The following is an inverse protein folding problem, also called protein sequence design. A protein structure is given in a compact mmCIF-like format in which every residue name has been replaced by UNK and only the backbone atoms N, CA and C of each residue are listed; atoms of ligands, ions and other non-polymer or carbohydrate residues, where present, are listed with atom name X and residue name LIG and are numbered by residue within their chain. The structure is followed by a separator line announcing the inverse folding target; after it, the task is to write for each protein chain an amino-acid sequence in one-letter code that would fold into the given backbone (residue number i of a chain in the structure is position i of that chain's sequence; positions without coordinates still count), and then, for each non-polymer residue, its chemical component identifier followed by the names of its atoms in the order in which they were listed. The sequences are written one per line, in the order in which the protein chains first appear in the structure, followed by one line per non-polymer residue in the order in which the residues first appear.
data_IF_025271712792
#
_entry.id   IF_025271712792
#
_cell.length_a   1.000
_cell.length_b   1.000
_cell.length_c   1.000
_cell.angle_alpha   90.00
_cell.angle_beta   90.00
_cell.angle_gamma   90.00
#
_symmetry.space_group_name_H-M   'P 1'
#
loop_
_entity.id
_entity.type
_entity.pdbx_description
1 polymer ?
#
# COMPACT_ATOMS: atom_id res chain seq x y z
N UNK A 1 -8.90 -10.00 -28.26
CA UNK A 1 -8.82 -8.95 -27.08
C UNK A 1 -7.59 -7.65 -27.44
N UNK A 2 -8.60 -7.01 -27.81
CA UNK A 2 -8.02 -5.40 -28.04
C UNK A 2 -6.59 -5.14 -27.76
N UNK A 3 -5.30 -4.19 -27.93
CA UNK A 3 -5.01 -3.65 -27.24
C UNK A 3 -5.33 -2.88 -26.29
N UNK A 4 -6.31 -2.27 -26.07
CA UNK A 4 -7.14 -1.28 -25.10
C UNK A 4 -7.45 -2.35 -24.02
N UNK A 5 -8.20 -3.77 -23.83
CA UNK A 5 -8.63 -4.49 -23.40
C UNK A 5 -6.80 -5.30 -22.56
N UNK A 6 -5.79 -5.51 -23.22
CA UNK A 6 -4.50 -6.03 -22.81
C UNK A 6 -4.03 -4.98 -21.13
N UNK A 7 -4.35 -3.79 -21.77
CA UNK A 7 -3.86 -2.60 -21.20
C UNK A 7 -4.50 -2.73 -19.45
N UNK A 8 -6.24 -2.64 -20.02
CA UNK A 8 -6.73 -2.44 -19.02
C UNK A 8 -6.84 -3.50 -17.93
N UNK A 9 -6.74 -5.22 -18.81
CA UNK A 9 -6.11 -6.16 -18.05
C UNK A 9 -5.07 -6.03 -16.96
N UNK A 10 -3.91 -5.77 -17.66
CA UNK A 10 -2.66 -5.41 -17.01
C UNK A 10 -2.73 -4.44 -15.97
N UNK A 11 -3.72 -3.35 -15.83
CA UNK A 11 -3.96 -2.22 -14.91
C UNK A 11 -4.38 -3.15 -13.44
N UNK A 12 -5.34 -4.01 -13.44
CA UNK A 12 -6.20 -4.43 -12.70
C UNK A 12 -5.50 -5.15 -11.72
N UNK A 13 -4.46 -5.59 -12.67
CA UNK A 13 -2.98 -6.86 -12.43
C UNK A 13 -1.97 -6.07 -11.22
N UNK A 14 -1.58 -4.93 -12.13
CA UNK A 14 -1.00 -3.63 -11.41
C UNK A 14 -1.09 -3.34 -10.06
N UNK A 15 -2.46 -2.89 -9.83
CA UNK A 15 -3.52 -2.44 -8.54
C UNK A 15 -3.24 -3.59 -7.59
N UNK A 16 -3.71 -4.70 -7.80
CA UNK A 16 -3.01 -5.68 -7.16
C UNK A 16 -1.86 -5.80 -6.42
N UNK A 17 -0.91 -5.75 -7.17
CA UNK A 17 0.40 -6.25 -7.26
C UNK A 17 1.15 -5.19 -6.44
N UNK A 18 0.36 -3.80 -6.68
CA UNK A 18 1.08 -2.50 -5.59
C UNK A 18 0.49 -3.18 -4.30
N UNK A 19 -0.98 -3.30 -3.63
CA UNK A 19 -1.36 -3.24 -3.05
C UNK A 19 -0.96 -4.17 -1.87
N UNK A 20 -0.12 -5.72 -3.07
CA UNK A 20 0.52 -6.35 -1.87
C UNK A 20 2.16 -6.37 -1.77
N UNK A 21 2.64 -5.77 -2.70
CA UNK A 21 4.04 -5.09 -2.16
C UNK A 21 3.76 -3.66 -1.14
N UNK A 22 3.23 -3.40 -1.27
CA UNK A 22 2.60 -2.00 0.11
C UNK A 22 2.52 -2.82 1.32
N UNK A 23 2.30 -3.95 1.51
CA UNK A 23 2.51 -5.06 2.87
C UNK A 23 4.03 -5.01 3.51
N UNK A 24 4.67 -5.01 2.44
CA UNK A 24 6.40 -4.94 2.53
C UNK A 24 6.64 -4.14 3.29
N UNK A 25 6.26 -2.53 2.75
CA UNK A 25 6.29 -1.54 3.14
C UNK A 25 6.31 -1.27 4.49
N UNK A 26 4.91 -1.41 4.56
CA UNK A 26 4.43 -1.10 6.23
C UNK A 26 4.88 -2.51 7.18
N UNK A 27 5.01 -3.17 6.66
CA UNK A 27 6.33 -4.34 7.91
C UNK A 27 7.18 -3.64 8.12
N UNK A 28 7.65 -3.21 7.15
CA UNK A 28 8.93 -2.33 7.91
C UNK A 28 9.12 -1.01 7.88
N UNK A 29 8.32 -0.44 8.17
CA UNK A 29 7.25 0.92 8.57
C UNK A 29 7.30 0.64 10.40
N UNK A 30 6.73 -0.63 10.32
CA UNK A 30 6.07 -0.92 11.91
C UNK A 30 7.48 -1.16 12.59
N UNK A 31 8.39 -2.27 12.07
CA UNK A 31 9.39 -2.55 12.80
C UNK A 31 10.18 -0.77 12.86
N UNK A 32 10.62 -0.10 12.42
CA UNK A 32 11.30 1.38 12.84
C UNK A 32 10.13 1.65 13.40
N UNK A 33 9.45 1.37 13.25
CA UNK A 33 8.39 2.79 14.38
C UNK A 33 8.64 2.09 15.80
N UNK A 34 8.57 0.52 15.89
CA UNK A 34 9.00 0.15 17.20
C UNK A 34 10.29 0.73 18.12
N UNK A 35 11.61 0.34 16.55
CA UNK A 35 12.94 0.59 17.13
C UNK A 35 12.63 2.39 17.72
N UNK A 36 11.84 3.45 16.86
CA UNK A 36 11.70 4.62 17.83
C UNK A 36 11.41 5.10 18.76
N UNK A 37 10.01 4.42 18.79
CA UNK A 37 9.61 4.14 20.32
C UNK A 37 10.07 3.44 21.12
N UNK A 38 11.05 2.61 21.46
CA UNK A 38 12.50 1.89 22.40
C UNK A 38 13.20 3.01 22.45
N UNK A 39 13.12 4.12 21.58
CA UNK A 39 14.57 5.22 21.82
C UNK A 39 13.73 6.29 22.19
N UNK A 40 12.80 6.09 22.68
CA UNK A 40 12.05 7.64 22.72
C UNK A 40 12.41 8.55 22.03
N UNK A 41 11.68 8.63 20.57
CA UNK A 41 11.71 8.79 18.82
C UNK A 41 10.05 9.48 19.10
N UNK A 42 9.30 10.46 20.17
CA UNK A 42 7.86 9.88 19.53
C UNK A 42 7.79 10.63 18.13
N UNK A 43 7.94 11.92 18.06
CA UNK A 43 7.89 12.47 16.68
C UNK A 43 8.31 11.82 15.43
N UNK A 44 8.89 10.89 15.76
CA UNK A 44 9.37 9.95 14.19
C UNK A 44 8.63 8.82 14.58
N UNK A 45 7.48 8.10 15.51
CA UNK A 45 6.61 7.22 15.79
C UNK A 45 5.61 7.97 15.30
N UNK A 46 5.36 8.72 15.61
CA UNK A 46 3.78 9.62 15.06
C UNK A 46 4.01 9.70 13.44
N UNK A 47 4.85 10.26 12.91
CA UNK A 47 5.28 10.17 11.47
C UNK A 47 4.98 8.82 10.77
N UNK A 48 5.76 7.57 11.21
CA UNK A 48 5.77 6.41 10.79
C UNK A 48 4.49 5.45 11.24
N UNK A 49 3.17 6.14 12.16
CA UNK A 49 2.02 5.79 12.30
C UNK A 49 1.28 6.22 11.20
N UNK A 50 1.48 7.32 10.38
CA UNK A 50 0.60 8.14 9.38
C UNK A 50 1.11 7.87 8.73
N UNK A 51 2.57 7.20 8.11
CA UNK A 51 2.74 6.63 6.83
C UNK A 51 2.00 4.96 6.98
N UNK A 52 2.07 4.64 7.54
CA UNK A 52 1.12 2.80 8.04
C UNK A 52 0.13 3.40 7.54
N UNK A 53 -0.93 4.20 8.31
CA UNK A 53 -2.12 4.66 7.97
C UNK A 53 -2.41 4.70 6.66
N UNK A 54 -1.92 5.64 5.55
CA UNK A 54 -1.77 6.17 4.21
C UNK A 54 -1.16 5.06 3.33
N UNK A 55 -0.36 4.00 3.76
CA UNK A 55 -0.07 2.95 3.03
C UNK A 55 -1.43 1.85 2.85
N UNK A 56 -2.34 1.53 4.34
CA UNK A 56 -3.33 1.25 4.21
C UNK A 56 -4.65 1.37 3.28
N UNK A 57 -4.92 2.84 3.51
CA UNK A 57 -5.46 4.06 2.69
C UNK A 57 -5.68 3.84 0.89
N UNK A 58 -4.12 3.69 1.13
CA UNK A 58 -3.45 3.62 -0.72
C UNK A 58 -3.98 1.59 -0.99
N UNK A 59 -3.67 0.53 -0.59
CA UNK A 59 -4.23 -0.59 -0.40
C UNK A 59 -5.95 -0.51 -1.01
N UNK A 60 -6.71 0.13 0.06
CA UNK A 60 -7.91 0.38 -0.27
C UNK A 60 -8.77 0.29 -1.82
N UNK A 61 -7.62 1.94 -1.75
CA UNK A 61 -7.61 2.04 -3.11
C UNK A 61 -7.49 1.35 -4.06
N UNK A 62 -6.71 0.82 -4.08
CA UNK A 62 -5.87 0.19 -5.40
C UNK A 62 -6.56 -1.08 -5.28
N UNK A 63 -7.38 -1.93 -4.41
CA UNK A 63 -8.38 -3.13 -4.62
C UNK A 63 -9.50 -3.20 -5.42
N UNK A 64 -10.38 -1.42 -4.46
CA UNK A 64 -11.02 -0.91 -4.98
C UNK A 64 -11.06 -0.83 -6.75
N UNK A 65 -9.90 -0.01 -7.12
CA UNK A 65 -10.12 0.13 -8.18
C UNK A 65 -9.42 -1.48 -9.29
N UNK A 66 -8.86 -2.07 -9.06
CA UNK A 66 -9.01 -3.36 -9.75
C UNK A 66 -10.31 -4.37 -9.92
N UNK A 67 -10.86 -4.02 -8.41
CA UNK A 67 -12.43 -4.29 -8.65
C UNK A 67 -13.11 -3.86 -9.97
N UNK A 68 -13.39 -2.53 -9.83
CA UNK A 68 -14.35 -1.84 -10.17
C UNK A 68 -13.55 -2.00 -12.22
N UNK A 69 -12.12 -2.28 -12.30
CA UNK A 69 -12.17 -3.01 -13.60
C UNK A 69 -12.42 -4.46 -14.26
N UNK A 70 -12.93 -5.08 -13.01
CA UNK A 70 -12.80 -6.88 -13.11
C UNK A 70 -14.71 -6.88 -13.34
N UNK A 71 -15.62 -5.79 -13.29
CA UNK A 71 -16.75 -5.83 -13.08
C UNK A 71 -17.29 -5.05 -14.35
#
# INVERSE_FOLDING_TARGET
MSKQDKEILKLSKLCQHWANHNESHKASFLKWRNIAHEKGLESVVEKLENAIEMIEKCNEYLLSASRDIEN
#
